data_IF_596406831563
#
_entry.id   IF_596406831563
#
_cell.length_a   1.000
_cell.length_b   1.000
_cell.length_c   1.000
_cell.angle_alpha   90.00
_cell.angle_beta   90.00
_cell.angle_gamma   90.00
#
_symmetry.space_group_name_H-M   'P 1'
#
loop_
_entity.id
_entity.type
_entity.pdbx_description
1 polymer ?
#
# COMPACT_ATOMS: atom_id res chain seq x y z
N UNK A 1 25.60 6.47 -4.45
CA UNK A 1 24.60 5.63 -3.95
C UNK A 1 23.44 6.79 -3.81
N UNK A 2 22.83 5.83 -4.65
CA UNK A 2 21.46 6.61 -4.75
C UNK A 2 20.78 6.51 -3.70
N UNK A 3 19.55 7.96 -2.81
CA UNK A 3 19.22 8.50 -1.84
C UNK A 3 17.91 7.56 -1.76
N UNK A 4 17.56 7.13 -2.82
CA UNK A 4 16.12 6.28 -3.07
C UNK A 4 16.52 5.05 -3.15
N UNK A 5 17.84 4.36 -2.60
CA UNK A 5 17.80 2.96 -2.46
C UNK A 5 17.99 2.95 -0.92
N UNK A 6 18.51 3.35 0.22
CA UNK A 6 19.00 3.72 1.32
C UNK A 6 17.27 4.27 1.62
N UNK A 7 16.37 5.06 1.65
CA UNK A 7 14.97 4.90 1.91
C UNK A 7 14.10 3.85 1.57
N UNK A 8 14.10 3.26 0.24
CA UNK A 8 13.68 2.05 0.17
C UNK A 8 14.03 0.63 1.36
N UNK A 9 15.27 0.54 1.14
CA UNK A 9 15.39 -0.89 2.46
C UNK A 9 15.12 -0.29 3.74
N UNK A 10 14.85 1.36 4.55
CA UNK A 10 14.47 1.63 5.47
C UNK A 10 12.91 1.45 5.71
N UNK A 11 11.75 1.83 4.72
CA UNK A 11 10.76 1.90 4.70
C UNK A 11 10.41 0.48 4.22
N UNK A 12 11.21 -0.49 4.10
CA UNK A 12 10.88 -2.12 3.77
C UNK A 12 9.88 -2.11 2.34
N UNK A 13 10.38 -1.17 1.75
CA UNK A 13 9.68 -1.40 0.24
C UNK A 13 9.88 -2.38 -0.54
N UNK A 14 10.49 -3.58 -0.23
CA UNK A 14 10.50 -4.74 -1.11
C UNK A 14 9.09 -5.99 -0.67
N UNK A 15 9.01 -5.33 1.18
CA UNK A 15 7.70 -6.69 1.74
C UNK A 15 6.78 -5.75 1.40
N UNK A 16 6.46 -4.39 1.11
CA UNK A 16 5.12 -3.72 0.84
C UNK A 16 4.51 -4.03 -0.73
N UNK A 17 5.96 -4.19 -1.45
CA UNK A 17 5.83 -4.52 -2.97
C UNK A 17 5.68 -6.17 -2.99
N UNK A 18 6.29 -7.03 -2.03
CA UNK A 18 5.46 -8.46 -1.76
C UNK A 18 4.26 -8.44 -1.69
N UNK A 19 3.43 -7.38 -0.77
CA UNK A 19 1.97 -7.64 -0.23
C UNK A 19 1.50 -7.21 -1.04
N UNK A 20 1.81 -6.14 -1.92
CA UNK A 20 0.87 -4.99 -3.06
C UNK A 20 0.63 -5.85 -4.34
N UNK A 21 1.00 -7.04 -4.74
CA UNK A 21 0.79 -7.74 -5.88
C UNK A 21 0.05 -8.97 -5.86
N UNK A 22 -0.41 -8.97 -4.43
CA UNK A 22 -1.35 -9.48 -4.27
C UNK A 22 -3.20 -9.28 -4.40
N UNK A 23 -3.18 -7.73 -4.61
CA UNK A 23 -4.25 -6.42 -4.79
C UNK A 23 -4.20 -5.94 -6.12
N UNK A 24 -5.38 -5.67 -6.60
CA UNK A 24 -5.35 -4.67 -7.97
C UNK A 24 -6.70 -3.64 -7.10
N UNK A 25 -6.16 -2.46 -7.82
CA UNK A 25 -6.82 -1.51 -7.90
C UNK A 25 -8.79 -1.38 -8.13
N UNK A 26 -9.62 -1.50 -7.62
CA UNK A 26 -10.74 -1.36 -8.03
C UNK A 26 -11.00 -0.16 -8.59
N UNK A 27 -12.17 -0.02 -9.33
CA UNK A 27 -12.82 0.92 -10.49
C UNK A 27 -13.11 2.05 -9.60
N UNK A 28 -14.02 1.43 -8.40
CA UNK A 28 -14.11 2.58 -7.37
C UNK A 28 -13.35 3.08 -6.45
N UNK A 29 -12.35 3.12 -6.72
CA UNK A 29 -11.34 4.05 -6.02
C UNK A 29 -10.85 5.13 -7.12
N UNK A 30 -11.25 5.18 -7.92
CA UNK A 30 -11.30 6.55 -8.90
C UNK A 30 -10.14 6.86 -9.42
N UNK A 31 -8.89 6.29 -9.04
CA UNK A 31 -7.56 6.49 -9.05
C UNK A 31 -7.72 7.77 -8.12
N UNK A 32 -8.14 8.04 -7.10
CA UNK A 32 -7.86 9.16 -5.89
C UNK A 32 -6.65 9.45 -5.68
N UNK A 33 -5.60 8.11 -5.16
CA UNK A 33 -4.45 8.68 -4.75
C UNK A 33 -3.13 8.86 -6.13
N UNK A 34 -3.90 8.90 -7.30
CA UNK A 34 -3.16 9.80 -8.29
C UNK A 34 -3.70 11.36 -9.12
N UNK A 35 -5.21 11.68 -8.37
CA UNK A 35 -5.93 12.69 -8.81
C UNK A 35 -5.63 13.43 -7.87
N UNK A 36 -5.63 13.10 -6.38
CA UNK A 36 -5.65 14.19 -5.18
C UNK A 36 -4.59 13.75 -4.17
N UNK A 37 -3.93 12.92 -4.44
CA UNK A 37 -2.44 12.90 -3.26
C UNK A 37 -1.34 13.19 -3.68
N UNK A 38 -0.66 13.65 -2.95
CA UNK A 38 0.78 14.59 -3.22
C UNK A 38 1.72 13.54 -3.78
N UNK A 39 2.90 13.62 -4.42
CA UNK A 39 3.53 12.82 -5.09
C UNK A 39 5.13 13.49 -4.99
N UNK A 40 5.52 12.64 -4.18
CA UNK A 40 6.98 12.96 -4.41
C UNK A 40 8.28 12.15 -5.00
N UNK A 41 9.11 11.96 -5.73
CA UNK A 41 9.85 12.23 -6.41
C UNK A 41 11.45 12.13 -5.72
N UNK A 42 12.36 10.70 -5.57
CA UNK A 42 13.44 10.86 -6.17
C UNK A 42 14.78 11.22 -7.11
N UNK A 43 15.62 12.02 -7.42
CA UNK A 43 16.03 12.53 -8.42
C UNK A 43 16.35 11.21 -9.25
N UNK A 44 16.30 9.72 -9.21
CA UNK A 44 17.09 8.74 -10.10
C UNK A 44 15.48 8.55 -10.77
N UNK A 45 14.40 8.72 -10.25
CA UNK A 45 12.37 8.64 -10.33
C UNK A 45 12.45 9.42 -11.47
N UNK A 46 12.66 10.43 -11.31
CA UNK A 46 12.48 11.40 -11.75
C UNK A 46 13.48 11.46 -13.24
N UNK A 47 14.72 10.84 -13.35
CA UNK A 47 15.48 10.67 -14.53
C UNK A 47 14.81 9.40 -15.07
N UNK A 48 14.06 8.36 -14.59
CA UNK A 48 13.85 7.30 -15.12
C UNK A 48 12.28 8.08 -15.95
N UNK A 49 11.50 8.46 -15.42
CA UNK A 49 10.32 9.16 -15.97
C UNK A 49 10.66 10.18 -17.26
N UNK A 50 11.56 10.86 -16.98
CA UNK A 50 11.83 12.13 -18.02
C UNK A 50 12.39 10.91 -19.45
N UNK A 51 12.76 10.12 -19.01
CA UNK A 51 13.33 8.87 -20.28
C UNK A 51 12.22 8.56 -20.89
N UNK A 52 10.76 8.39 -20.04
CA UNK A 52 9.74 7.45 -20.71
C UNK A 52 9.10 8.15 -21.31
N UNK A 53 8.59 9.48 -21.03
CA UNK A 53 7.87 10.47 -21.16
C UNK A 53 8.65 11.91 -21.03
N UNK A 54 8.94 12.78 -21.81
CA UNK A 54 9.84 14.28 -21.38
C UNK A 54 8.71 15.08 -20.92
N UNK A 55 7.75 14.80 -21.58
CA UNK A 55 5.92 15.92 -21.81
C UNK A 55 5.47 15.70 -20.38
N UNK A 56 5.23 14.62 -20.35
CA UNK A 56 4.45 14.34 -18.55
C UNK A 56 5.75 14.56 -17.86
N UNK A 57 7.07 14.61 -17.81
CA UNK A 57 8.20 14.52 -16.64
C UNK A 57 8.11 16.38 -16.04
N UNK A 58 7.66 17.14 -17.32
CA UNK A 58 8.13 18.33 -17.40
C UNK A 58 7.34 18.96 -16.14
N UNK A 59 6.50 18.84 -15.48
CA UNK A 59 5.48 18.68 -14.25
C UNK A 59 5.88 18.95 -12.82
N UNK A 60 7.05 18.18 -13.48
CA UNK A 60 7.88 17.59 -11.76
C UNK A 60 9.12 18.86 -11.47
N UNK A 61 9.00 19.28 -10.02
CA UNK A 61 9.44 20.62 -9.91
C UNK A 61 10.39 20.12 -8.88
N UNK A 62 11.35 20.85 -8.50
CA UNK A 62 12.25 20.70 -7.30
C UNK A 62 11.58 20.94 -6.33
N UNK A 63 11.56 20.07 -4.97
CA UNK A 63 10.97 20.76 -3.71
C UNK A 63 12.23 21.99 -3.11
N UNK A 64 11.39 22.73 -3.18
CA UNK A 64 12.53 23.54 -2.64
C UNK A 64 13.52 23.94 -1.12
N UNK A 65 13.09 22.91 -0.23
CA UNK A 65 13.64 22.83 0.79
C UNK A 65 14.28 21.67 0.87
N UNK A 66 14.48 20.74 0.07
CA UNK A 66 15.15 19.66 0.67
C UNK A 66 15.86 19.06 -1.31
N UNK A 67 16.97 19.66 -1.12
CA UNK A 67 18.08 18.93 -2.42
C UNK A 67 17.91 17.03 -2.68
N UNK A 68 17.45 17.16 -3.95
CA UNK A 68 17.66 15.70 -4.40
C UNK A 68 16.07 15.10 -4.53
N UNK A 69 15.05 15.73 -4.00
CA UNK A 69 13.61 15.34 -3.70
C UNK A 69 12.91 16.26 -4.46
N UNK A 70 11.80 15.75 -4.77
CA UNK A 70 11.07 16.47 -6.35
C UNK A 70 9.67 16.31 -6.17
N UNK A 71 8.45 16.82 -6.68
CA UNK A 71 7.22 16.68 -6.42
C UNK A 71 6.46 16.84 -7.59
N UNK A 72 5.44 16.45 -7.83
CA UNK A 72 4.14 16.80 -8.40
C UNK A 72 2.98 17.41 -8.01
N UNK A 73 1.99 18.31 -8.63
CA UNK A 73 0.80 18.92 -8.21
C UNK A 73 -0.26 17.42 -9.09
N UNK A 74 -1.16 17.73 -8.17
CA UNK A 74 -1.80 16.71 -8.87
C UNK A 74 -3.18 17.42 -9.98
N UNK A 75 -3.96 16.86 -10.67
CA UNK A 75 -3.90 15.51 -10.99
C UNK A 75 -2.66 14.83 -11.35
N UNK A 76 -1.88 13.64 -11.24
CA UNK A 76 -0.52 13.12 -11.78
C UNK A 76 -0.58 13.27 -13.62
N UNK A 77 0.75 13.76 -13.99
CA UNK A 77 0.44 13.91 -15.63
C UNK A 77 0.47 12.91 -15.99
N UNK A 78 1.00 11.42 -15.19
CA UNK A 78 0.99 10.07 -15.58
C UNK A 78 -0.40 9.54 -15.48
N UNK A 79 -1.38 10.57 -15.07
CA UNK A 79 -2.72 9.88 -15.01
C UNK A 79 -3.52 9.52 -17.02
N UNK A 80 -3.73 8.77 -16.93
CA UNK A 80 -4.16 8.28 -18.54
C UNK A 80 -5.71 8.86 -18.45
N UNK A 81 -6.60 9.27 -19.70
CA UNK A 81 -7.81 9.34 -19.39
C UNK A 81 -9.09 8.68 -18.61
N UNK A 82 -8.58 7.44 -18.92
CA UNK A 82 -9.00 5.77 -18.63
C UNK A 82 -9.04 5.78 -16.96
N UNK A 83 -8.17 7.13 -16.23
CA UNK A 83 -7.92 6.85 -14.53
C UNK A 83 -7.18 5.75 -14.38
N UNK A 84 -6.04 5.54 -15.23
CA UNK A 84 -4.87 4.48 -14.81
C UNK A 84 -3.79 4.97 -15.07
N UNK A 85 -3.33 4.64 -13.86
CA UNK A 85 -1.00 5.15 -14.19
C UNK A 85 -1.12 4.57 -15.11
N UNK A 86 -0.24 5.33 -16.08
CA UNK A 86 0.39 5.13 -17.66
C UNK A 86 2.06 4.33 -16.96
N UNK A 87 2.30 4.94 -16.23
CA UNK A 87 3.39 4.47 -15.34
C UNK A 87 3.73 3.26 -14.10
N UNK A 88 2.06 2.37 -13.98
CA UNK A 88 2.14 1.44 -13.17
C UNK A 88 3.66 1.00 -12.51
N UNK A 89 4.00 0.34 -13.52
CA UNK A 89 5.40 -0.65 -13.07
C UNK A 89 6.88 0.01 -12.79
N UNK A 90 6.93 0.90 -13.35
CA UNK A 90 7.65 2.51 -13.13
C UNK A 90 7.42 3.55 -12.01
N UNK A 91 6.28 3.04 -11.17
CA UNK A 91 5.77 4.14 -9.72
C UNK A 91 7.03 4.46 -9.46
N UNK A 92 6.96 6.03 -8.93
CA UNK A 92 7.98 6.27 -8.04
C UNK A 92 7.48 5.58 -6.70
N UNK A 93 8.68 5.85 -5.78
CA UNK A 93 8.46 4.95 -4.12
C UNK A 93 7.46 4.81 -3.54
N UNK A 94 6.81 6.50 -3.34
CA UNK A 94 5.66 6.87 -2.97
C UNK A 94 4.24 6.44 -3.53
N UNK A 95 4.38 6.21 -4.81
CA UNK A 95 2.93 5.88 -5.30
C UNK A 95 3.25 4.52 -5.59
N UNK A 96 4.49 3.50 -5.65
CA UNK A 96 4.77 2.42 -5.12
C UNK A 96 4.33 1.59 -4.04
N UNK A 97 4.03 2.80 -2.66
CA UNK A 97 3.95 2.14 -1.08
C UNK A 97 2.66 2.00 -1.07
N UNK A 98 1.58 3.13 -1.76
CA UNK A 98 0.18 3.24 -1.59
C UNK A 98 -0.51 1.75 -1.42
N UNK A 99 -1.65 1.81 -0.42
CA UNK A 99 -2.13 2.57 0.40
C UNK A 99 -1.37 2.64 2.19
N UNK A 100 0.17 2.09 1.93
CA UNK A 100 0.97 2.27 2.83
C UNK A 100 1.71 3.83 2.89
N UNK A 101 2.04 4.22 3.94
CA UNK A 101 2.10 5.45 4.74
C UNK A 101 3.33 5.29 5.37
N UNK A 102 4.42 6.01 5.06
CA UNK A 102 5.61 6.22 6.01
C UNK A 102 5.29 7.32 6.88
N UNK A 103 5.25 7.18 8.20
CA UNK A 103 5.05 7.87 9.44
C UNK A 103 6.81 8.16 10.07
N UNK A 104 6.65 9.38 10.92
CA UNK A 104 7.66 10.00 11.58
C UNK A 104 8.02 8.57 12.81
N UNK A 105 7.57 7.51 12.86
CA UNK A 105 7.46 6.43 14.18
C UNK A 105 9.23 5.58 14.22
N UNK A 106 9.49 5.48 12.45
CA UNK A 106 10.50 5.09 12.44
C UNK A 106 10.44 3.38 12.37
N UNK A 107 9.09 2.86 12.88
CA UNK A 107 8.76 1.40 13.16
C UNK A 107 7.48 0.88 12.92
N UNK A 108 6.87 1.45 12.16
CA UNK A 108 5.68 1.49 11.30
C UNK A 108 5.46 1.70 10.25
N UNK A 109 4.43 1.40 9.36
CA UNK A 109 3.58 2.17 8.47
C UNK A 109 2.01 2.38 8.91
N UNK A 110 1.69 3.45 8.28
CA UNK A 110 0.27 3.97 8.18
C UNK A 110 -0.45 3.01 6.74
N UNK A 111 -1.73 2.31 7.25
CA UNK A 111 -2.50 1.90 6.25
C UNK A 111 -3.36 2.75 6.27
N UNK A 112 -3.45 3.29 4.89
CA UNK A 112 -4.63 4.33 4.77
C UNK A 112 -5.84 3.92 4.25
N UNK A 113 -7.22 4.45 4.92
CA UNK A 113 -8.84 3.67 4.70
C UNK A 113 -9.06 4.14 2.89
N UNK A 114 -8.87 3.01 2.16
CA UNK A 114 -9.39 3.25 0.44
C UNK A 114 -9.71 1.64 0.08
N UNK A 115 -9.81 1.52 -1.04
CA UNK A 115 -10.67 0.21 -1.06
C UNK A 115 -9.28 -0.93 -1.11
N UNK A 116 -8.40 -0.39 -1.63
CA UNK A 116 -6.94 -1.79 -1.66
C UNK A 116 -6.86 -1.56 -0.39
N UNK A 117 -6.67 -0.89 0.52
CA UNK A 117 -6.35 -0.73 1.85
C UNK A 117 -7.26 -1.37 3.17
N UNK A 118 -8.78 -1.82 2.44
CA UNK A 118 -9.85 -2.63 3.52
C UNK A 118 -9.71 -3.61 2.82
N UNK A 119 -9.24 -4.21 1.91
CA UNK A 119 -8.44 -5.54 1.04
C UNK A 119 -7.66 -5.98 2.57
N UNK A 120 -6.72 -5.33 2.18
CA UNK A 120 -5.23 -5.73 3.08
C UNK A 120 -5.54 -5.85 4.65
N UNK A 121 -6.25 -4.86 5.42
CA UNK A 121 -6.89 -4.89 6.56
C UNK A 121 -7.62 -6.10 6.89
N UNK A 122 -8.58 -6.84 5.82
CA UNK A 122 -9.34 -7.86 5.92
C UNK A 122 -8.37 -9.16 5.63
N UNK A 123 -8.02 -9.30 4.78
CA UNK A 123 -6.37 -9.89 5.07
C UNK A 123 -5.31 -10.17 6.60
N UNK A 124 -5.61 -9.19 7.18
CA UNK A 124 -4.02 -9.16 8.00
C UNK A 124 -5.30 -9.79 9.02
N UNK A 125 -7.00 -9.57 9.35
CA UNK A 125 -7.37 -10.01 10.52
C UNK A 125 -7.88 -11.35 9.94
N UNK A 126 -8.00 -12.06 8.71
CA UNK A 126 -7.96 -13.10 9.12
C UNK A 126 -6.54 -13.51 9.34
N UNK A 127 -5.52 -13.75 8.70
CA UNK A 127 -4.15 -14.03 9.28
C UNK A 127 -4.27 -14.19 10.65
N UNK A 128 -4.20 -12.97 11.47
CA UNK A 128 -4.37 -13.18 13.03
C UNK A 128 -4.92 -13.85 13.81
N UNK A 129 -6.53 -13.77 13.04
CA UNK A 129 -7.53 -15.04 13.60
C UNK A 129 -6.91 -16.16 13.57
N UNK A 130 -6.30 -17.06 11.97
CA UNK A 130 -6.07 -18.07 11.63
C UNK A 130 -4.92 -18.17 13.20
N UNK A 131 -3.83 -17.63 12.95
CA UNK A 131 -2.57 -17.48 13.72
C UNK A 131 -2.69 -18.10 15.06
N UNK A 132 -3.88 -17.25 15.66
CA UNK A 132 -4.07 -17.57 17.26
C UNK A 132 -5.27 -18.42 17.29
N UNK A 133 -5.41 -18.87 16.14
CA UNK A 133 -6.43 -20.48 16.33
C UNK A 133 -5.69 -21.52 16.54
N UNK A 134 -4.38 -21.45 16.26
CA UNK A 134 -3.74 -22.83 16.06
C UNK A 134 -2.38 -22.46 17.42
N UNK A 135 -2.80 -21.12 18.02
CA UNK A 135 -1.68 -21.24 18.98
C UNK A 135 -2.54 -21.98 19.97
N UNK A 136 -1.51 -21.63 21.46
CA UNK A 136 -2.19 -22.71 22.67
C UNK A 136 -2.35 -21.77 23.83
N UNK A 137 -3.30 -20.54 23.31
CA UNK A 137 -4.01 -19.57 23.74
C UNK A 137 -5.27 -19.98 24.54
N UNK A 138 -5.35 -19.35 25.54
CA UNK A 138 -7.05 -20.22 25.85
C UNK A 138 -8.18 -19.47 25.11
N UNK A 139 -9.70 -20.16 24.73
CA UNK A 139 -10.42 -19.86 24.35
C UNK A 139 -11.15 -18.43 24.19
N UNK A 140 -10.85 -18.00 25.80
CA UNK A 140 -11.14 -16.60 26.01
C UNK A 140 -10.39 -15.70 25.52
N UNK A 141 -9.41 -15.93 25.63
CA UNK A 141 -8.27 -14.62 24.46
C UNK A 141 -8.49 -15.03 22.92
N UNK A 142 -8.63 -16.36 22.58
CA UNK A 142 -8.53 -16.63 21.05
C UNK A 142 -10.13 -15.74 20.58
N UNK A 143 -11.56 -15.78 21.66
CA UNK A 143 -12.43 -14.46 21.20
C UNK A 143 -12.20 -13.38 21.45
N UNK A 144 -11.97 -12.65 22.29
CA UNK A 144 -11.28 -11.56 22.58
C UNK A 144 -10.57 -10.82 21.17
N UNK A 145 -9.51 -11.45 20.97
CA UNK A 145 -9.18 -11.23 19.43
C UNK A 145 -9.89 -11.00 18.44
N UNK A 146 -10.19 -11.85 18.64
CA UNK A 146 -11.22 -12.19 17.21
C UNK A 146 -12.58 -10.61 16.92
N UNK A 147 -12.90 -10.45 18.64
CA UNK A 147 -13.75 -9.96 18.29
C UNK A 147 -12.95 -8.17 18.79
N UNK A 148 -12.25 -7.56 18.49
CA UNK A 148 -11.03 -6.52 18.57
C UNK A 148 -10.65 -6.43 17.14
N UNK A 149 -10.46 -7.75 16.67
CA UNK A 149 -10.04 -7.43 14.94
C UNK A 149 -11.26 -7.02 14.20
N UNK A 150 -12.81 -7.87 14.46
CA UNK A 150 -13.58 -6.92 13.58
C UNK A 150 -14.02 -6.00 14.44
N UNK A 151 -13.90 -5.18 15.67
CA UNK A 151 -14.29 -4.01 15.68
C UNK A 151 -12.97 -3.28 15.08
N UNK A 152 -12.09 -3.59 14.87
CA UNK A 152 -10.83 -2.70 13.70
C UNK A 152 -10.96 -2.66 12.51
N UNK A 153 -12.02 -3.66 12.17
CA UNK A 153 -12.25 -3.80 10.46
C UNK A 153 -13.70 -2.73 10.28
N UNK A 154 -14.48 -2.77 11.53
CA UNK A 154 -15.37 -2.01 11.46
C UNK A 154 -15.28 -0.49 10.93
N UNK A 155 -14.40 -0.01 12.32
CA UNK A 155 -13.96 1.34 12.06
C UNK A 155 -12.71 1.73 10.74
N UNK A 156 -12.61 0.77 10.27
CA UNK A 156 -11.79 1.11 9.07
C UNK A 156 -12.79 1.39 8.04
N UNK A 157 -13.93 0.34 7.82
CA UNK A 157 -14.45 0.57 6.62
C UNK A 157 -15.86 1.56 7.21
N UNK A 158 -15.86 2.21 7.92
CA UNK A 158 -16.62 3.59 8.70
C UNK A 158 -15.51 4.50 7.93
N UNK A 159 -14.34 4.75 8.27
CA UNK A 159 -13.75 5.53 7.70
C UNK A 159 -12.92 5.29 6.11
N UNK A 160 -13.90 4.46 5.41
CA UNK A 160 -13.24 3.81 4.14
C UNK A 160 -15.06 4.78 3.17
N UNK A 161 -15.49 5.04 4.06
CA UNK A 161 -17.06 5.65 3.49
C UNK A 161 -16.67 7.10 3.23
N UNK A 162 -15.91 7.63 3.82
CA UNK A 162 -15.48 9.10 3.28
C UNK A 162 -14.39 9.36 2.52
N UNK A 163 -14.09 8.13 2.19
CA UNK A 163 -12.64 8.41 1.68
C UNK A 163 -12.24 9.08 0.11
N UNK A 164 -13.38 9.47 -0.39
CA UNK A 164 -13.31 10.58 -1.15
C UNK A 164 -13.51 11.92 -1.09
N UNK A 165 -13.41 12.44 0.47
CA UNK A 165 -14.02 13.71 0.77
C UNK A 165 -13.28 13.92 2.00
N UNK A 166 -12.87 13.35 3.18
CA UNK A 166 -12.00 13.81 4.06
C UNK A 166 -10.54 13.81 3.39
N UNK A 167 -10.25 14.89 3.80
CA UNK A 167 -9.00 15.86 3.35
C UNK A 167 -7.60 14.66 4.09
N UNK A 168 -8.42 14.08 5.34
CA UNK A 168 -7.29 13.61 6.38
C UNK A 168 -8.04 12.37 6.55
N UNK A 169 -7.65 10.99 6.33
CA UNK A 169 -8.26 9.67 7.06
C UNK A 169 -7.20 9.14 8.34
N UNK A 170 -8.46 8.30 8.92
CA UNK A 170 -7.67 7.71 10.32
C UNK A 170 -6.54 6.71 9.69
N UNK A 171 -5.45 6.34 9.37
CA UNK A 171 -4.39 5.59 9.40
C UNK A 171 -4.41 4.42 10.52
N UNK A 172 -4.35 3.27 9.89
CA UNK A 172 -4.32 2.30 11.00
C UNK A 172 -2.75 1.68 11.13
N UNK A 173 -2.07 2.02 12.18
CA UNK A 173 -0.42 1.68 12.17
C UNK A 173 -0.77 0.18 11.74
N UNK A 174 0.60 -0.40 11.10
CA UNK A 174 0.94 -1.78 10.98
C UNK A 174 2.84 -1.46 11.19
N UNK A 175 3.19 -2.41 12.36
CA UNK A 175 4.38 -2.41 13.04
C UNK A 175 5.06 -3.24 11.85
N UNK A 176 6.61 -3.46 11.75
CA UNK A 176 7.14 -3.75 10.59
C UNK A 176 7.63 -5.42 10.47
N UNK A 177 7.12 -5.94 11.81
CA UNK A 177 7.01 -7.28 11.77
C UNK A 177 6.05 -8.27 11.52
N UNK A 178 4.95 -7.34 12.05
CA UNK A 178 3.44 -7.78 11.55
C UNK A 178 3.34 -7.50 10.19
N UNK A 179 3.78 -6.90 9.26
CA UNK A 179 3.82 -6.42 8.34
C UNK A 179 4.75 -7.61 7.02
N UNK A 180 6.18 -7.94 7.90
CA UNK A 180 6.94 -9.13 7.65
C UNK A 180 6.22 -10.13 6.96
N UNK A 181 5.40 -10.59 8.84
CA UNK A 181 4.93 -12.01 8.70
C UNK A 181 3.29 -11.82 7.52
N UNK A 182 2.91 -10.69 7.31
CA UNK A 182 1.20 -10.74 6.68
C UNK A 182 2.01 -11.17 5.27
N UNK A 183 3.58 -10.18 4.37
CA UNK A 183 3.92 -10.80 3.48
C UNK A 183 4.49 -12.42 3.23
N UNK A 184 4.23 -12.93 4.17
CA UNK A 184 4.78 -14.29 4.06
C UNK A 184 3.43 -15.30 4.38
N UNK A 185 2.21 -14.67 4.66
CA UNK A 185 1.05 -15.73 4.83
C UNK A 185 0.60 -15.47 3.09
N UNK A 186 0.15 -14.31 2.63
CA UNK A 186 0.09 -14.13 1.69
C UNK A 186 1.00 -14.98 0.63
N UNK A 187 2.19 -15.16 0.59
CA UNK A 187 2.56 -15.57 -0.39
C UNK A 187 2.23 -17.45 -0.14
N UNK A 188 2.31 -17.98 0.46
CA UNK A 188 1.85 -19.63 1.12
C UNK A 188 0.47 -19.19 0.39
N UNK A 189 -0.66 -18.72 0.88
CA UNK A 189 -1.97 -18.93 0.64
C UNK A 189 -2.01 -18.73 -0.94
N UNK A 190 -1.19 -18.16 -1.70
CA UNK A 190 -1.32 -18.38 -3.55
C UNK A 190 -0.35 -19.69 -4.02
N UNK A 191 0.35 -20.24 -3.25
CA UNK A 191 1.05 -21.43 -3.38
C UNK A 191 -0.29 -22.47 -3.17
N UNK A 192 -1.06 -22.21 -1.86
CA UNK A 192 -2.16 -23.45 -2.00
C UNK A 192 -3.17 -23.46 -3.25
N UNK A 193 -3.34 -22.43 -3.16
CA UNK A 193 -4.69 -21.84 -4.20
C UNK A 193 -4.28 -22.40 -5.49
N UNK A 194 -2.85 -21.97 -5.97
CA UNK A 194 -2.37 -22.89 -7.37
C UNK A 194 -2.34 -24.40 -7.85
N UNK A 195 -2.34 -24.47 -6.48
CA UNK A 195 -1.60 -26.48 -6.14
C UNK A 195 -3.76 -27.23 -6.12
N UNK A 196 -4.71 -26.15 -6.16
CA UNK A 196 -5.64 -26.43 -5.81
C UNK A 196 -6.27 -26.35 -7.17
N UNK A 197 -6.02 -25.47 -7.93
CA UNK A 197 -6.00 -25.54 -9.46
C UNK A 197 -5.26 -26.48 -10.45
N UNK A 198 -4.22 -26.84 -10.08
CA UNK A 198 -3.99 -27.52 -11.00
C UNK A 198 -4.10 -28.74 -10.68
N UNK A 199 -5.12 -29.14 -9.50
CA UNK A 199 -5.86 -30.64 -9.25
C UNK A 199 -7.17 -30.23 -9.69
N UNK A 200 -7.75 -29.25 -10.16
CA UNK A 200 -9.01 -29.18 -10.78
C UNK A 200 -9.16 -29.23 -11.88
N UNK A 201 -8.55 -29.74 -13.24
CA UNK A 201 -8.32 -29.25 -14.78
C UNK A 201 -9.67 -29.30 -14.84
N UNK A 202 -10.56 -28.35 -15.43
CA UNK A 202 -11.72 -28.54 -15.92
C UNK A 202 -12.10 -29.24 -17.13
#
# INVERSE_FOLDING_TARGET
MEISTAVKKAIRYSIVQNILKHYQCPETCGAHCCSQGQIHFFEDEVKILTLMDKEKAKNITNESLSAGIYQMNTPCSFLSSSGRCEVYNNRPTVCGMYPFKVNTSGTSLGLQPCPIGFMIIRDFAEWIIDTFSRSAVSDEEKTRIKEEWQKNIELYEAELVDFHFKPVLKEMQIPFDELEMLSMFLSSRKTVLSLIEDKNPA
#
